data_IF_273397267815
#
_entry.id   IF_273397267815
#
_cell.length_a   1.000
_cell.length_b   1.000
_cell.length_c   1.000
_cell.angle_alpha   90.00
_cell.angle_beta   90.00
_cell.angle_gamma   90.00
#
_symmetry.space_group_name_H-M   'P 1'
#
loop_
_entity.id
_entity.type
_entity.pdbx_description
1 polymer ?
#
# COMPACT_ATOMS: atom_id res chain seq x y z
N UNK A 1 3.49 -4.98 14.59
CA UNK A 1 4.10 -4.69 16.41
C UNK A 1 2.92 -4.92 17.26
N UNK A 2 3.35 -5.30 18.20
CA UNK A 2 2.81 -5.90 19.39
C UNK A 2 2.35 -4.74 20.26
N UNK A 3 1.15 -4.77 20.76
CA UNK A 3 0.65 -3.86 21.35
C UNK A 3 0.99 -4.08 23.02
N UNK A 4 1.98 -5.24 23.58
CA UNK A 4 2.78 -5.48 24.73
C UNK A 4 4.29 -4.44 25.10
N UNK A 5 5.08 -5.05 23.81
CA UNK A 5 5.88 -4.17 23.66
C UNK A 5 6.36 -2.73 23.28
N UNK A 6 5.15 -2.18 22.76
CA UNK A 6 5.17 -1.14 22.05
C UNK A 6 6.14 -1.02 20.96
N UNK A 7 6.63 -1.70 20.48
CA UNK A 7 7.68 -1.89 19.51
C UNK A 7 7.29 -2.40 18.36
N UNK A 8 8.39 -2.09 17.25
CA UNK A 8 8.20 -2.80 15.84
C UNK A 8 9.31 -4.57 16.46
N UNK A 9 8.35 -5.39 15.67
CA UNK A 9 9.02 -7.50 16.22
C UNK A 9 10.25 -6.88 15.17
N UNK A 10 11.41 -7.80 15.73
CA UNK A 10 12.45 -7.69 14.95
C UNK A 10 12.57 -8.14 14.42
N UNK A 11 11.67 -9.04 13.43
CA UNK A 11 11.74 -9.67 12.59
C UNK A 11 10.92 -8.66 11.06
N UNK A 12 10.32 -7.78 11.67
CA UNK A 12 10.04 -6.69 10.03
C UNK A 12 11.55 -6.11 9.58
N UNK A 13 12.49 -6.02 11.02
CA UNK A 13 13.71 -5.53 10.51
C UNK A 13 14.50 -6.30 9.54
N UNK A 14 14.76 -7.33 9.88
CA UNK A 14 15.41 -8.63 9.29
C UNK A 14 14.64 -9.22 7.92
N UNK A 15 13.71 -8.87 7.15
CA UNK A 15 13.22 -8.94 5.94
C UNK A 15 13.59 -7.60 5.24
N UNK A 16 14.26 -6.93 5.43
CA UNK A 16 14.54 -5.44 5.28
C UNK A 16 16.20 -5.41 5.32
N UNK A 17 17.20 -6.43 5.77
CA UNK A 17 18.58 -6.41 5.85
C UNK A 17 19.15 -5.65 4.92
N UNK A 18 19.10 -6.01 3.27
CA UNK A 18 19.29 -5.45 2.38
C UNK A 18 19.43 -4.08 2.02
N UNK A 19 18.08 -3.43 2.01
CA UNK A 19 17.71 -2.46 1.69
C UNK A 19 17.81 -1.70 3.25
N UNK A 20 17.82 -2.00 4.72
CA UNK A 20 18.68 -0.98 5.54
C UNK A 20 19.87 -0.45 4.97
N UNK A 21 20.91 -1.53 4.71
CA UNK A 21 22.39 -1.44 4.56
C UNK A 21 22.37 -0.74 2.57
N UNK A 22 21.27 -0.08 2.31
CA UNK A 22 21.86 0.51 1.22
C UNK A 22 21.79 1.75 1.13
N UNK A 23 22.94 2.73 0.28
CA UNK A 23 23.38 3.63 0.66
C UNK A 23 22.06 4.96 0.69
N UNK A 24 21.21 4.50 -0.21
CA UNK A 24 20.31 5.55 -0.79
C UNK A 24 18.88 5.02 -0.22
N UNK A 25 18.97 4.29 0.80
CA UNK A 25 17.23 3.96 1.36
C UNK A 25 17.64 4.50 3.09
N UNK A 26 16.21 4.47 3.72
CA UNK A 26 15.96 4.87 4.54
C UNK A 26 14.98 4.17 5.19
N UNK A 27 14.48 3.61 6.35
CA UNK A 27 13.88 2.67 6.47
C UNK A 27 13.39 3.09 8.13
N UNK A 28 12.38 3.67 8.52
CA UNK A 28 11.88 4.15 9.76
C UNK A 28 10.47 3.04 10.15
N UNK A 29 10.97 1.77 11.08
CA UNK A 29 9.58 1.17 11.83
C UNK A 29 8.53 2.31 12.37
N UNK A 30 7.53 2.51 12.38
CA UNK A 30 6.18 3.24 13.20
C UNK A 30 5.28 2.00 13.59
N UNK A 31 5.82 1.96 14.95
CA UNK A 31 5.19 1.57 16.06
C UNK A 31 3.36 2.00 16.08
N UNK A 32 2.60 0.81 16.16
CA UNK A 32 1.17 0.79 15.49
C UNK A 32 0.75 1.17 16.64
N UNK A 33 0.89 1.61 18.29
CA UNK A 33 0.67 1.66 19.40
C UNK A 33 0.80 2.90 19.76
N UNK A 34 -0.58 3.58 19.68
CA UNK A 34 -0.89 4.93 20.11
C UNK A 34 -2.27 5.65 19.67
N UNK A 35 -2.50 6.56 19.39
CA UNK A 35 -3.60 7.26 19.17
C UNK A 35 -3.51 7.31 17.80
N UNK A 36 -4.23 6.83 16.54
CA UNK A 36 -4.07 7.25 14.95
C UNK A 36 -3.73 8.92 14.77
N UNK A 37 -4.42 9.69 15.37
CA UNK A 37 -3.81 11.41 15.14
C UNK A 37 -1.70 10.70 15.24
N UNK A 38 -1.87 10.67 16.44
CA UNK A 38 -0.45 10.98 17.03
C UNK A 38 0.68 10.19 16.26
N UNK A 39 0.27 8.89 15.42
CA UNK A 39 1.26 8.09 14.55
C UNK A 39 1.13 8.72 12.64
N UNK A 40 -0.03 10.05 12.60
CA UNK A 40 -0.25 9.92 11.41
C UNK A 40 0.47 11.51 11.12
N UNK A 41 0.75 12.09 12.25
CA UNK A 41 1.29 13.41 12.71
C UNK A 41 2.87 13.02 12.57
N UNK A 42 3.40 12.09 13.27
CA UNK A 42 4.84 11.86 13.44
C UNK A 42 5.65 11.44 11.96
N UNK A 43 4.52 10.35 11.28
CA UNK A 43 4.67 10.02 10.06
C UNK A 43 4.49 11.21 8.82
N UNK A 44 3.53 12.50 8.90
CA UNK A 44 3.78 13.73 8.01
C UNK A 44 5.24 14.30 8.30
N UNK A 45 5.48 14.59 9.41
CA UNK A 45 6.91 15.35 9.74
C UNK A 45 7.92 14.48 9.25
N UNK A 46 8.14 13.06 9.49
CA UNK A 46 8.85 12.44 8.29
C UNK A 46 9.29 12.68 7.23
N UNK A 47 8.19 12.19 6.58
CA UNK A 47 7.85 12.40 5.04
C UNK A 47 8.72 13.69 4.86
N UNK A 48 8.67 15.01 5.29
CA UNK A 48 9.09 16.21 5.15
C UNK A 48 10.80 16.17 5.36
N UNK A 49 11.15 15.54 5.98
CA UNK A 49 12.49 15.31 6.59
C UNK A 49 13.03 14.81 5.63
N UNK A 50 12.13 13.60 5.07
CA UNK A 50 12.86 12.95 4.04
C UNK A 50 13.09 13.44 2.44
N UNK A 51 11.82 14.38 2.45
CA UNK A 51 11.96 15.32 1.82
C UNK A 51 13.42 16.39 1.58
N UNK A 52 13.78 16.66 2.43
CA UNK A 52 14.47 17.48 2.89
C UNK A 52 15.98 17.07 2.75
N UNK A 53 15.75 15.96 2.95
CA UNK A 53 17.09 14.79 3.17
C UNK A 53 17.28 14.62 1.35
N UNK A 54 16.86 14.95 0.35
CA UNK A 54 16.76 14.43 -0.91
C UNK A 54 16.61 13.29 -1.24
N UNK A 55 15.26 13.08 -0.65
CA UNK A 55 14.82 11.20 -1.31
C UNK A 55 13.90 12.20 -2.33
N UNK A 56 14.00 11.12 -3.46
CA UNK A 56 12.81 11.31 -4.72
C UNK A 56 11.63 10.51 -4.13
N UNK A 57 11.63 9.06 -3.83
CA UNK A 57 10.14 8.45 -3.51
C UNK A 57 10.55 8.47 -1.72
N UNK A 58 9.08 7.98 -1.28
CA UNK A 58 8.67 8.17 0.14
C UNK A 58 7.41 6.69 0.38
N UNK A 59 7.73 5.77 0.64
CA UNK A 59 6.97 4.77 0.78
C UNK A 59 6.50 4.71 2.61
N UNK A 60 5.08 5.14 2.32
CA UNK A 60 3.80 4.80 3.79
C UNK A 60 3.43 3.78 3.69
N UNK A 61 3.71 2.54 4.49
CA UNK A 61 3.09 1.14 4.58
C UNK A 61 1.96 1.03 5.48
N UNK A 62 0.92 0.74 5.05
CA UNK A 62 0.10 0.95 6.63
C UNK A 62 0.15 -0.79 6.97
N UNK A 63 -0.31 -0.83 7.86
CA UNK A 63 -0.40 -2.54 8.65
C UNK A 63 -2.12 -3.39 8.59
N UNK A 64 -2.58 -3.25 6.59
CA UNK A 64 -4.10 -3.85 7.02
C UNK A 64 -4.92 -2.49 7.27
N UNK A 65 -6.42 -3.34 6.94
CA UNK A 65 -7.39 -2.79 6.98
C UNK A 65 -8.06 -2.10 8.50
N UNK A 66 -7.45 -0.34 8.48
CA UNK A 66 -7.84 0.14 9.98
C UNK A 66 -8.48 1.10 9.22
N UNK A 67 -8.64 2.43 10.08
CA UNK A 67 -8.71 4.09 10.11
C UNK A 67 -7.36 4.76 9.54
N UNK A 68 -6.39 4.23 8.99
CA UNK A 68 -5.22 4.33 8.96
C UNK A 68 -4.94 5.10 7.68
N UNK A 69 -5.68 4.46 6.93
CA UNK A 69 -5.41 5.12 5.21
C UNK A 69 -5.66 5.94 4.69
N UNK A 70 -7.12 6.46 5.35
CA UNK A 70 -7.44 8.07 5.17
C UNK A 70 -6.52 8.92 5.15
N UNK A 71 -6.06 8.75 6.60
CA UNK A 71 -4.60 9.53 7.19
C UNK A 71 -3.42 9.21 6.48
N UNK A 72 -3.16 8.07 5.62
CA UNK A 72 -1.79 8.10 4.87
C UNK A 72 -2.26 9.11 3.41
N UNK A 73 -3.47 8.60 2.82
CA UNK A 73 -4.05 9.12 1.79
C UNK A 73 -4.25 10.82 2.07
N UNK A 74 -4.44 11.47 2.98
CA UNK A 74 -4.08 12.55 3.28
C UNK A 74 -2.71 12.98 2.74
N UNK A 75 -1.89 12.84 3.13
CA UNK A 75 -0.58 13.23 2.96
C UNK A 75 0.48 12.32 2.06
N UNK A 76 -0.44 11.85 0.86
CA UNK A 76 0.59 11.22 -0.28
C UNK A 76 0.01 11.94 -1.24
N UNK A 77 0.68 11.46 -2.22
CA UNK A 77 1.09 12.14 -4.15
C UNK A 77 0.16 10.68 -4.58
N UNK A 78 0.69 9.41 -4.01
CA UNK A 78 -0.38 8.38 -4.99
C UNK A 78 -0.74 7.18 -3.84
N UNK A 79 -2.15 6.53 -4.02
CA UNK A 79 -2.37 5.85 -3.27
C UNK A 79 -2.40 4.33 -3.78
N UNK A 80 -1.60 3.24 -3.47
CA UNK A 80 -1.32 2.11 -4.41
C UNK A 80 -1.91 1.22 -3.15
N UNK A 81 -2.79 0.85 -3.39
CA UNK A 81 -3.95 -0.45 -3.18
C UNK A 81 -2.93 -2.13 -3.28
N UNK A 82 -2.67 -2.45 -2.62
CA UNK A 82 -2.20 -3.88 -3.05
C UNK A 82 -3.44 -5.10 -2.19
N UNK A 83 -3.40 -6.36 -2.96
CA UNK A 83 -4.61 -6.98 -3.08
C UNK A 83 -3.96 -8.34 -3.40
N UNK A 84 -4.73 -9.65 -3.21
CA UNK A 84 -4.33 -10.89 -3.03
C UNK A 84 -5.33 -11.51 -4.39
N UNK A 85 -4.70 -12.10 -5.18
CA UNK A 85 -5.38 -12.55 -6.18
C UNK A 85 -6.74 -13.68 -5.73
N UNK A 86 -6.47 -14.44 -4.53
CA UNK A 86 -7.82 -15.09 -4.03
C UNK A 86 -8.91 -14.05 -3.30
N UNK A 87 -8.87 -13.02 -3.07
CA UNK A 87 -9.87 -12.22 -2.60
C UNK A 87 -10.64 -11.17 -3.68
N UNK A 88 -10.85 -12.45 -4.40
CA UNK A 88 -12.64 -12.26 -5.18
C UNK A 88 -13.75 -12.13 -4.39
N UNK A 89 -13.98 -13.01 -3.60
CA UNK A 89 -15.04 -13.57 -2.75
C UNK A 89 -14.85 -12.21 -1.64
N UNK A 90 -13.44 -11.66 -1.27
CA UNK A 90 -13.38 -10.44 -0.05
C UNK A 90 -14.17 -9.33 -0.92
N UNK A 91 -14.37 -8.85 -1.89
CA UNK A 91 -15.03 -7.50 -2.59
C UNK A 91 -16.05 -6.93 -1.85
N UNK A 92 -17.05 -8.25 -0.90
CA UNK A 92 -18.11 -7.68 0.07
C UNK A 92 -17.01 -7.10 1.32
N UNK A 93 -15.83 -7.52 1.52
CA UNK A 93 -14.96 -6.84 2.65
C UNK A 93 -14.43 -5.92 2.70
N UNK A 94 -13.94 -5.58 1.45
CA UNK A 94 -13.12 -4.33 1.29
C UNK A 94 -13.94 -2.97 1.13
N UNK A 95 -14.13 -2.23 2.60
CA UNK A 95 -14.70 -0.98 2.45
C UNK A 95 -14.65 -0.35 0.92
N UNK A 96 -15.90 -0.15 0.56
CA UNK A 96 -15.77 0.80 -0.93
C UNK A 96 -15.06 1.64 -1.04
N UNK A 97 -14.58 2.48 0.26
CA UNK A 97 -14.16 3.91 0.24
C UNK A 97 -12.44 3.77 0.55
N UNK A 98 -11.84 2.83 0.53
CA UNK A 98 -10.67 2.03 0.06
C UNK A 98 -10.25 2.27 -0.99
N UNK A 99 -11.63 1.87 -2.12
CA UNK A 99 -11.10 1.47 -3.50
C UNK A 99 -11.39 2.96 -4.13
N UNK A 100 -12.33 3.52 -3.21
CA UNK A 100 -13.15 4.94 -4.15
C UNK A 100 -11.31 5.80 -4.06
N UNK A 101 -10.55 5.78 -2.84
CA UNK A 101 -9.23 6.20 -2.65
C UNK A 101 -8.12 5.97 -3.52
N UNK A 102 -7.66 4.79 -3.89
CA UNK A 102 -7.07 4.31 -4.82
C UNK A 102 -7.10 4.84 -6.23
N UNK A 103 -5.23 5.21 -6.22
CA UNK A 103 -5.18 5.37 -7.65
C UNK A 103 -4.78 4.26 -8.41
N UNK A 104 -4.24 3.39 -7.67
CA UNK A 104 -3.82 2.08 -8.62
C UNK A 104 -4.22 0.90 -7.58
N UNK A 105 -4.39 0.22 -8.00
CA UNK A 105 -5.16 -1.38 -7.33
C UNK A 105 -4.13 -2.61 -7.93
N UNK A 106 -3.11 -3.33 -7.24
CA UNK A 106 -2.28 -3.99 -7.55
C UNK A 106 -2.46 -5.15 -7.14
N UNK A 107 -2.66 -6.13 -7.98
CA UNK A 107 -3.24 -7.70 -7.45
C UNK A 107 -1.57 -8.69 -7.63
N UNK A 108 -1.31 -8.63 -6.28
CA UNK A 108 0.54 -9.32 -5.83
C UNK A 108 0.25 -10.72 -6.47
N UNK A 109 1.09 -11.40 -6.19
CA UNK A 109 1.61 -12.99 -6.11
C UNK A 109 0.70 -13.24 -7.64
N UNK A 110 0.54 -12.76 -8.81
CA UNK A 110 -0.34 -13.38 -9.59
C UNK A 110 1.28 -14.13 -11.09
N UNK A 111 1.61 -15.20 -10.33
CA UNK A 111 2.77 -16.07 -10.66
C UNK A 111 1.92 -17.93 -10.55
N UNK A 112 2.66 -18.28 -11.17
CA UNK A 112 2.51 -19.98 -10.77
C UNK A 112 1.30 -20.33 -11.17
N UNK A 113 0.34 -20.92 -10.44
CA UNK A 113 -0.74 -21.26 -10.60
C UNK A 113 -1.57 -20.20 -10.31
N UNK A 114 -1.47 -19.24 -9.71
CA UNK A 114 -2.50 -17.52 -9.33
C UNK A 114 -2.74 -16.56 -10.86
N UNK A 115 -1.60 -16.96 -11.70
CA UNK A 115 -1.48 -15.68 -13.31
C UNK A 115 -3.35 -15.73 -13.70
N UNK A 116 -4.15 -17.27 -13.76
CA UNK A 116 -5.48 -16.77 -14.33
C UNK A 116 -6.31 -16.26 -13.02
N UNK A 117 -6.50 -16.72 -11.55
CA UNK A 117 -7.08 -15.80 -10.36
C UNK A 117 -6.85 -14.26 -10.74
N UNK A 118 -5.38 -13.98 -10.73
CA UNK A 118 -4.86 -12.70 -10.32
C UNK A 118 -5.59 -11.84 -11.79
N UNK A 119 -5.66 -12.40 -12.82
CA UNK A 119 -6.03 -11.60 -14.44
C UNK A 119 -7.96 -11.62 -14.06
N UNK A 120 -8.26 -12.22 -13.30
CA UNK A 120 -9.91 -12.26 -13.30
C UNK A 120 -10.19 -11.34 -11.76
N UNK A 121 -9.21 -11.43 -10.64
CA UNK A 121 -9.51 -10.36 -10.07
C UNK A 121 -8.96 -8.91 -10.31
N UNK A 122 -8.01 -8.68 -11.41
CA UNK A 122 -7.55 -7.52 -11.86
C UNK A 122 -8.94 -7.32 -12.83
N UNK A 123 -9.50 -7.88 -14.01
CA UNK A 123 -10.74 -7.25 -14.44
C UNK A 123 -11.81 -6.42 -13.27
N UNK A 124 -12.04 -8.00 -12.30
CA UNK A 124 -12.95 -7.49 -11.47
C UNK A 124 -12.94 -5.85 -10.54
N UNK A 125 -11.98 -5.85 -10.55
CA UNK A 125 -11.28 -4.39 -9.75
C UNK A 125 -11.15 -3.54 -10.80
N UNK A 126 -10.71 -3.29 -11.79
CA UNK A 126 -10.87 -2.61 -13.06
C UNK A 126 -12.57 -1.68 -13.28
N UNK A 127 -13.40 -3.31 -13.65
CA UNK A 127 -14.81 -2.88 -13.75
C UNK A 127 -15.35 -2.21 -12.16
N UNK A 128 -15.27 -2.50 -11.50
CA UNK A 128 -15.68 -1.62 -10.09
C UNK A 128 -14.89 0.08 -9.93
N UNK A 129 -13.80 0.22 -10.43
CA UNK A 129 -13.17 1.87 -10.27
C UNK A 129 -14.17 2.32 -11.67
N UNK A 130 -14.26 1.86 -12.36
CA UNK A 130 -15.16 2.43 -13.63
C UNK A 130 -16.76 2.50 -12.55
N UNK A 131 -16.83 2.66 -11.75
CA UNK A 131 -18.34 2.66 -10.95
C UNK A 131 -18.32 4.11 -10.29
N UNK A 132 -17.56 4.43 -9.91
CA UNK A 132 -16.90 5.62 -9.27
C UNK A 132 -16.87 6.94 -10.19
N UNK A 133 -17.02 8.44 -9.42
CA UNK A 133 -16.96 9.53 -10.53
C UNK A 133 -16.04 9.50 -10.76
N UNK A 134 -15.80 10.12 -11.27
CA UNK A 134 -14.43 10.78 -12.02
C UNK A 134 -14.03 12.05 -11.11
N UNK A 135 -12.30 11.57 -10.81
CA UNK A 135 -11.79 12.60 -10.13
C UNK A 135 -11.17 14.25 -11.25
N UNK A 136 -10.95 15.16 -9.99
CA UNK A 136 -10.79 16.19 -11.02
C UNK A 136 -9.17 16.12 -11.25
N UNK A 137 -8.70 15.21 -11.00
CA UNK A 137 -7.18 14.52 -11.65
C UNK A 137 -7.35 13.75 -12.91
N UNK A 138 -5.95 14.28 -14.06
CA UNK A 138 -6.60 13.89 -14.95
C UNK A 138 -5.72 12.19 -14.71
N UNK A 139 -4.82 11.54 -13.89
CA UNK A 139 -4.86 10.32 -13.87
C UNK A 139 -6.20 9.24 -13.65
N UNK A 140 -6.55 8.58 -14.35
CA UNK A 140 -7.67 7.42 -13.99
C UNK A 140 -7.03 6.12 -13.12
N UNK A 141 -7.84 6.13 -12.01
CA UNK A 141 -7.20 5.19 -11.49
C UNK A 141 -7.74 3.82 -12.11
N UNK A 142 -6.90 2.43 -11.96
CA UNK A 142 -6.50 1.36 -12.85
C UNK A 142 -6.44 0.51 -11.74
N UNK A 143 -6.35 -1.11 -12.75
CA UNK A 143 -5.78 -2.37 -12.28
C UNK A 143 -5.13 -3.18 -12.82
N UNK A 144 -4.02 -3.43 -12.09
CA UNK A 144 -2.58 -4.49 -12.65
C UNK A 144 -2.61 -5.40 -11.93
N UNK A 145 -1.79 -6.63 -12.54
CA UNK A 145 -1.39 -7.96 -12.08
C UNK A 145 0.25 -7.35 -11.29
N UNK A 146 0.77 -8.01 -10.70
CA UNK A 146 2.09 -7.83 -10.42
C UNK A 146 2.80 -9.37 -9.79
N UNK A 147 4.03 -9.73 -10.11
CA UNK A 147 4.91 -10.67 -9.46
C UNK A 147 6.36 -10.46 -9.02
N UNK A 148 6.37 -10.32 -7.82
CA UNK A 148 7.73 -10.48 -7.14
C UNK A 148 9.04 -11.57 -7.80
N UNK A 149 8.37 -12.56 -8.11
CA UNK A 149 8.95 -13.82 -8.32
C UNK A 149 9.49 -13.51 -10.00
N UNK A 150 8.72 -13.56 -10.93
CA UNK A 150 8.72 -13.06 -12.23
C UNK A 150 9.39 -11.51 -12.43
N UNK A 151 9.21 -10.77 -11.84
CA UNK A 151 9.37 -9.50 -11.63
C UNK A 151 8.72 -8.36 -12.83
N UNK A 152 7.00 -9.00 -12.98
CA UNK A 152 6.37 -8.68 -14.28
C UNK A 152 5.72 -7.55 -13.65
N UNK A 153 4.80 -7.12 -14.22
CA UNK A 153 4.04 -6.64 -14.04
C UNK A 153 2.69 -6.05 -15.25
N UNK A 154 1.69 -6.45 -15.22
CA UNK A 154 0.81 -6.54 -16.62
C UNK A 154 -0.41 -5.50 -16.02
N UNK A 155 -0.78 -4.84 -17.20
CA UNK A 155 -2.12 -4.21 -17.01
C UNK A 155 -3.18 -4.54 -18.14
#
# INVERSE_FOLDING_TARGET
SSEKSKGSILGDKTRLETLCNAPNAFIRPSPSAGSLGGVARKTRETVILCEAAGFDVVFIETVGVGQSEIAVHSMSDFFLLLMLSGAGDDLQGIKRGIMEMSDLIAITKADGNNVEKASMARALYANALHLFPPTESTWVPTALTSSSVTKAISF
#
